data_IF_096258815946
#
_entry.id   IF_096258815946
#
_cell.length_a   1.000
_cell.length_b   1.000
_cell.length_c   1.000
_cell.angle_alpha   90.00
_cell.angle_beta   90.00
_cell.angle_gamma   90.00
#
_symmetry.space_group_name_H-M   'P 1'
#
loop_
_entity.id
_entity.type
_entity.pdbx_description
1 polymer ?
#
# COMPACT_ATOMS: atom_id res chain seq x y z
N UNK A 1 11.45 18.81 7.25
CA UNK A 1 10.16 19.60 6.58
C UNK A 1 9.43 19.86 7.95
N UNK A 2 8.62 20.59 8.19
CA UNK A 2 7.74 20.93 8.80
C UNK A 2 6.44 20.20 8.30
N UNK A 3 6.11 19.09 9.31
CA UNK A 3 5.00 17.94 9.21
C UNK A 3 3.47 19.05 9.69
N UNK A 4 2.98 18.99 8.94
CA UNK A 4 1.78 20.23 9.63
C UNK A 4 0.97 18.52 10.52
N UNK A 5 1.20 19.59 11.79
CA UNK A 5 0.60 18.43 12.63
C UNK A 5 -1.11 17.88 12.88
N UNK A 6 -2.21 18.43 11.96
CA UNK A 6 -3.65 17.89 12.10
C UNK A 6 -3.60 17.56 10.65
N UNK A 7 -4.33 16.39 10.50
CA UNK A 7 -4.75 15.88 9.02
C UNK A 7 -6.23 17.13 9.16
N UNK A 8 -6.82 17.47 7.73
CA UNK A 8 -8.13 18.19 7.85
C UNK A 8 -8.87 16.79 6.77
N UNK A 9 -9.92 16.64 7.02
CA UNK A 9 -10.92 15.56 6.43
C UNK A 9 -11.66 16.92 5.81
N UNK A 10 -11.66 16.59 4.51
CA UNK A 10 -13.15 17.01 3.76
C UNK A 10 -14.02 15.73 2.90
N UNK A 11 -15.21 15.74 3.65
CA UNK A 11 -16.17 14.79 3.60
C UNK A 11 -16.81 15.10 1.74
N UNK A 12 -16.61 16.15 1.35
CA UNK A 12 -16.97 16.41 0.43
C UNK A 12 -17.09 15.47 -0.79
N UNK A 13 -17.81 15.20 -1.54
CA UNK A 13 -18.51 14.42 -2.33
C UNK A 13 -18.35 12.58 -1.69
N UNK A 14 -18.42 12.51 -0.52
CA UNK A 14 -18.40 11.45 0.12
C UNK A 14 -20.14 10.81 0.90
N UNK A 15 -21.05 10.34 0.79
CA UNK A 15 -22.27 10.04 1.83
C UNK A 15 -22.03 9.47 2.71
N UNK A 16 -22.60 9.93 3.44
CA UNK A 16 -22.74 9.40 5.23
C UNK A 16 -22.69 7.73 5.31
N UNK A 17 -23.47 7.17 4.60
CA UNK A 17 -23.22 5.55 4.79
C UNK A 17 -21.74 5.53 3.92
N UNK A 18 -21.46 5.90 2.92
CA UNK A 18 -19.95 5.66 2.68
C UNK A 18 -18.72 6.05 3.19
N UNK A 19 -18.84 7.04 4.49
CA UNK A 19 -18.00 7.78 5.00
C UNK A 19 -17.99 6.08 6.42
N UNK A 20 -19.54 6.16 7.06
CA UNK A 20 -19.26 4.85 7.60
C UNK A 20 -18.48 4.03 7.23
N UNK A 21 -18.63 3.51 6.30
CA UNK A 21 -17.94 2.42 5.16
C UNK A 21 -16.73 2.45 5.17
N UNK A 22 -16.08 3.23 5.10
CA UNK A 22 -15.00 3.60 5.15
C UNK A 22 -14.05 3.64 6.08
N UNK A 23 -15.11 3.89 7.46
CA UNK A 23 -13.94 4.18 8.94
C UNK A 23 -13.92 2.61 9.49
N UNK A 24 -15.03 1.81 8.76
CA UNK A 24 -15.08 0.05 9.53
C UNK A 24 -13.83 -0.33 8.76
N UNK A 25 -14.19 0.20 7.69
CA UNK A 25 -12.67 -0.63 6.95
C UNK A 25 -11.21 -0.07 7.15
N UNK A 26 -11.06 0.58 7.29
CA UNK A 26 -10.34 1.75 8.38
C UNK A 26 -9.74 1.14 9.74
N UNK A 27 -10.52 1.04 10.76
CA UNK A 27 -10.38 0.21 11.90
C UNK A 27 -10.18 -1.54 12.11
N UNK A 28 -10.86 -1.94 10.92
CA UNK A 28 -10.64 -3.37 10.99
C UNK A 28 -9.37 -3.64 11.20
N UNK A 29 -7.85 -3.88 10.33
CA UNK A 29 -6.76 -3.84 10.09
C UNK A 29 -6.15 -3.62 11.24
N UNK A 30 -6.63 -2.16 11.89
CA UNK A 30 -6.04 -1.93 13.30
C UNK A 30 -6.23 -2.85 14.48
N UNK A 31 -7.44 -3.49 14.95
CA UNK A 31 -8.05 -4.46 15.86
C UNK A 31 -6.96 -5.79 15.53
N UNK A 32 -7.19 -5.91 14.06
CA UNK A 32 -6.24 -6.99 13.46
C UNK A 32 -5.09 -7.09 13.95
N UNK A 33 -4.00 -5.99 13.92
CA UNK A 33 -2.70 -5.52 14.02
C UNK A 33 -2.32 -6.01 15.65
N UNK A 34 -3.32 -5.34 16.64
CA UNK A 34 -3.21 -5.26 17.36
C UNK A 34 -3.42 -6.75 18.45
N UNK A 35 -4.04 -7.05 18.08
CA UNK A 35 -4.23 -9.49 18.19
C UNK A 35 -2.90 -10.25 17.59
N UNK A 36 -2.32 -9.25 16.06
CA UNK A 36 -1.49 -10.08 16.16
C UNK A 36 -0.24 -9.65 16.69
N UNK A 37 0.11 -8.79 17.82
CA UNK A 37 1.05 -8.33 18.36
C UNK A 37 0.94 -9.37 19.82
N UNK A 38 -0.45 -9.27 19.61
CA UNK A 38 -0.79 -10.01 21.06
C UNK A 38 -0.01 -12.03 20.84
N UNK A 39 -0.26 -12.30 19.61
CA UNK A 39 -0.21 -13.92 19.30
C UNK A 39 1.23 -13.80 19.18
N UNK A 40 2.36 -12.83 18.38
CA UNK A 40 3.57 -12.69 18.16
C UNK A 40 4.45 -12.85 19.73
N UNK A 41 3.90 -12.06 20.41
CA UNK A 41 4.23 -12.24 22.28
C UNK A 41 4.17 -13.57 23.09
N UNK A 42 2.70 -14.46 22.13
CA UNK A 42 2.89 -15.39 22.78
C UNK A 42 3.56 -16.34 22.01
N UNK A 43 4.27 -15.88 21.40
CA UNK A 43 5.18 -17.25 20.37
C UNK A 43 4.23 -18.21 19.34
N UNK A 44 2.79 -17.78 19.06
CA UNK A 44 1.90 -18.32 18.37
C UNK A 44 2.03 -17.72 16.73
N UNK A 45 2.78 -16.83 16.62
CA UNK A 45 2.88 -16.46 15.46
C UNK A 45 4.56 -16.05 15.08
N UNK A 46 5.07 -16.29 14.12
CA UNK A 46 7.46 -15.91 14.28
C UNK A 46 7.65 -14.83 13.69
N UNK A 47 6.91 -14.18 12.62
CA UNK A 47 6.96 -12.61 12.57
C UNK A 47 5.93 -11.79 12.24
N UNK A 48 6.20 -10.57 12.43
CA UNK A 48 4.88 -9.26 12.15
C UNK A 48 5.66 -8.25 11.62
N UNK A 49 5.51 -8.42 10.72
CA UNK A 49 5.70 -6.80 9.53
C UNK A 49 4.22 -5.66 9.65
N UNK A 50 4.27 -4.52 10.87
CA UNK A 50 2.89 -3.97 11.31
C UNK A 50 2.86 -2.66 10.05
N UNK A 51 1.73 -2.64 9.91
CA UNK A 51 1.02 -1.75 9.09
C UNK A 51 0.43 -0.42 9.73
N UNK A 52 1.20 -0.32 10.99
CA UNK A 52 0.26 0.47 11.96
C UNK A 52 0.89 2.24 11.84
N UNK A 53 -0.62 2.85 11.20
CA UNK A 53 0.31 4.49 10.99
C UNK A 53 -0.10 4.50 9.79
N UNK A 54 -0.05 3.02 8.80
CA UNK A 54 -0.15 3.45 7.45
C UNK A 54 -1.57 2.40 7.07
N UNK A 55 -2.49 2.60 7.49
CA UNK A 55 -3.55 1.65 7.34
C UNK A 55 -4.65 2.51 6.09
N UNK A 56 -4.47 3.82 6.39
CA UNK A 56 -5.24 5.12 5.43
C UNK A 56 -4.79 4.63 3.91
N UNK A 57 -2.95 4.21 3.57
CA UNK A 57 -2.83 4.10 2.66
C UNK A 57 -3.76 2.53 1.89
N UNK A 58 -3.12 1.64 2.75
CA UNK A 58 -3.56 0.01 2.22
C UNK A 58 -5.30 0.20 2.06
N UNK A 59 -6.08 0.49 2.98
CA UNK A 59 -7.74 0.67 2.68
C UNK A 59 -8.02 1.50 1.69
N UNK A 60 -7.31 3.21 2.17
CA UNK A 60 -7.99 4.56 0.92
C UNK A 60 -7.75 3.59 -0.58
N UNK A 61 -6.34 3.28 -0.95
CA UNK A 61 -6.40 3.25 -2.15
C UNK A 61 -6.93 1.77 -3.13
N UNK A 62 -7.10 0.55 -1.76
CA UNK A 62 -8.01 -1.26 -1.76
C UNK A 62 -9.17 0.06 -2.21
N UNK A 63 -10.03 0.79 -1.63
CA UNK A 63 -10.98 1.16 -1.52
C UNK A 63 -11.89 1.89 -3.08
N UNK A 64 -10.79 2.56 -2.97
CA UNK A 64 -10.76 3.03 -5.32
C UNK A 64 -11.36 2.27 -5.78
N UNK A 65 -10.35 0.97 -5.74
CA UNK A 65 -10.06 0.20 -6.92
C UNK A 65 -12.05 -0.84 -6.92
N UNK A 66 -12.21 -1.23 -7.81
CA UNK A 66 -13.37 -2.12 -8.44
C UNK A 66 -13.05 -3.82 -7.75
N UNK A 67 -13.56 -4.31 -7.96
CA UNK A 67 -13.54 -5.94 -7.72
C UNK A 67 -12.73 -6.60 -8.60
N UNK A 68 -13.14 -6.09 -9.42
CA UNK A 68 -12.48 -7.15 -10.77
C UNK A 68 -10.97 -6.54 -11.34
N UNK A 69 -10.43 -5.41 -10.62
CA UNK A 69 -9.05 -4.81 -10.88
C UNK A 69 -8.15 -5.59 -10.11
N UNK A 70 -7.45 -5.99 -10.35
CA UNK A 70 -6.12 -6.79 -9.64
C UNK A 70 -5.31 -5.70 -8.69
N UNK A 71 -4.91 -5.92 -7.10
CA UNK A 71 -3.81 -5.43 -6.53
C UNK A 71 -2.84 -6.34 -6.24
N UNK A 72 -1.56 -5.53 -6.49
CA UNK A 72 -0.24 -6.44 -5.81
C UNK A 72 0.02 -5.53 -4.54
N UNK A 73 -0.16 -6.07 -3.63
CA UNK A 73 0.08 -5.58 -1.91
C UNK A 73 1.47 -6.14 -1.51
N UNK A 74 2.01 -5.06 -0.46
CA UNK A 74 3.10 -5.47 0.12
C UNK A 74 2.62 -6.26 1.59
N UNK A 75 4.25 -6.85 2.44
CA UNK A 75 4.04 -7.26 3.58
C UNK A 75 3.23 -6.42 4.47
N UNK A 76 2.94 -5.15 4.24
CA UNK A 76 2.47 -4.56 5.27
C UNK A 76 0.62 -3.99 5.24
N UNK A 77 0.66 -4.35 3.76
CA UNK A 77 -0.67 -4.09 3.52
C UNK A 77 -1.87 -4.68 3.74
N UNK A 78 -2.27 -4.89 5.64
CA UNK A 78 -3.31 -5.90 6.18
C UNK A 78 -4.62 -5.30 5.47
N UNK A 79 -4.87 -3.92 5.07
CA UNK A 79 -6.19 -2.98 4.62
C UNK A 79 -6.26 -3.41 3.66
N UNK A 80 -5.22 -3.63 2.55
CA UNK A 80 -5.88 -4.47 1.29
C UNK A 80 -7.04 -5.66 1.39
N UNK A 81 -6.48 -6.59 2.10
CA UNK A 81 -6.82 -7.97 2.45
C UNK A 81 -7.91 -7.91 2.80
N UNK A 82 -8.36 -6.80 3.99
CA UNK A 82 -9.72 -7.06 4.81
C UNK A 82 -10.92 -5.81 3.68
N UNK A 83 -10.46 -4.90 2.98
CA UNK A 83 -11.46 -3.89 2.34
C UNK A 83 -11.65 -4.95 1.04
N UNK A 84 -10.49 -6.04 0.65
CA UNK A 84 -11.31 -6.76 -0.11
C UNK A 84 -11.88 -8.26 0.58
N UNK A 85 -12.30 -8.03 1.52
CA UNK A 85 -13.23 -8.82 2.45
C UNK A 85 -12.66 -10.37 2.51
N UNK A 86 -11.70 -10.86 2.43
CA UNK A 86 -10.70 -12.16 3.14
C UNK A 86 -11.45 -12.37 4.07
N UNK A 87 -12.15 -13.52 4.01
CA UNK A 87 -12.69 -13.97 5.44
C UNK A 87 -11.81 -14.48 6.29
N UNK A 88 -11.87 -13.41 7.43
CA UNK A 88 -10.93 -13.38 8.39
C UNK A 88 -10.91 -14.99 8.69
N UNK A 89 -11.46 -15.66 9.33
CA UNK A 89 -11.05 -16.92 9.61
C UNK A 89 -9.79 -18.25 9.21
N UNK A 90 -10.35 -17.82 7.46
CA UNK A 90 -8.86 -18.34 6.49
C UNK A 90 -7.51 -17.21 6.39
N UNK A 91 -7.66 -15.59 6.37
CA UNK A 91 -6.46 -14.73 7.05
C UNK A 91 -5.76 -15.21 8.33
N UNK A 92 -6.73 -15.20 9.11
CA UNK A 92 -5.92 -15.60 10.71
C UNK A 92 -5.44 -16.97 10.91
N UNK A 93 -5.85 -18.25 9.74
CA UNK A 93 -5.45 -19.16 9.33
C UNK A 93 -4.07 -19.42 8.92
N UNK A 94 -4.35 -18.37 7.87
CA UNK A 94 -2.48 -18.15 6.71
C UNK A 94 -1.42 -17.54 8.02
N UNK A 95 -1.74 -16.69 8.43
CA UNK A 95 -0.95 -16.23 9.44
C UNK A 95 0.04 -17.04 10.74
N UNK A 96 -0.87 -17.95 11.12
CA UNK A 96 -0.60 -18.76 11.64
C UNK A 96 0.39 -20.09 11.10
N UNK A 97 0.02 -20.25 9.84
CA UNK A 97 0.27 -21.23 9.34
C UNK A 97 -0.16 -22.35 9.24
N UNK A 98 -1.59 -22.44 9.31
CA UNK A 98 -2.36 -23.55 9.73
C UNK A 98 -3.26 -23.77 8.00
N UNK A 99 -3.21 -25.63 8.30
CA UNK A 99 -3.86 -26.34 6.81
C UNK A 99 -4.81 -25.52 5.78
N UNK A 100 -6.11 -24.61 6.89
CA UNK A 100 -6.76 -24.44 6.60
C UNK A 100 -6.81 -22.44 5.76
N UNK A 101 -5.53 -22.19 5.86
CA UNK A 101 -5.12 -21.14 5.20
C UNK A 101 -4.39 -21.50 3.81
N UNK A 102 -4.36 -20.12 3.20
CA UNK A 102 -4.36 -19.96 1.80
C UNK A 102 -2.85 -20.78 0.89
N UNK A 103 -2.56 -20.77 1.51
CA UNK A 103 -1.01 -21.56 1.34
C UNK A 103 -0.43 -22.75 1.90
N UNK A 104 -1.39 -22.88 2.59
CA UNK A 104 -1.57 -24.61 3.69
C UNK A 104 -0.32 -24.46 4.44
N UNK A 105 0.10 -23.51 5.35
CA UNK A 105 1.28 -23.54 5.83
C UNK A 105 2.11 -23.57 5.02
N UNK A 106 2.77 -23.35 4.17
CA UNK A 106 3.72 -23.28 3.48
C UNK A 106 4.69 -22.40 2.96
N UNK A 107 3.23 -20.97 3.35
CA UNK A 107 4.47 -19.88 3.37
C UNK A 107 3.76 -18.84 3.90
N UNK A 108 4.86 -17.43 4.34
CA UNK A 108 4.57 -16.90 5.30
C UNK A 108 3.19 -15.40 5.37
N UNK A 109 2.59 -15.00 6.05
CA UNK A 109 1.57 -13.86 6.45
C UNK A 109 1.22 -13.46 5.31
N UNK A 110 1.40 -12.56 4.47
CA UNK A 110 1.02 -11.92 2.87
C UNK A 110 1.70 -12.93 1.67
N UNK A 111 2.31 -14.00 1.80
CA UNK A 111 2.82 -14.15 0.80
C UNK A 111 1.66 -15.31 0.30
N UNK A 112 0.54 -14.62 -0.53
CA UNK A 112 -0.55 -15.50 -0.70
C UNK A 112 -0.88 -14.71 -1.73
N UNK A 113 -1.76 -15.31 -2.63
CA UNK A 113 -2.81 -14.52 -3.75
C UNK A 113 -3.98 -15.31 -3.89
N UNK A 114 -5.08 -14.35 -4.51
CA UNK A 114 -6.41 -14.89 -4.67
C UNK A 114 -7.11 -14.44 -5.39
N UNK A 115 -7.49 -15.08 -6.35
CA UNK A 115 -8.34 -15.11 -7.75
C UNK A 115 -9.48 -14.42 -7.55
N UNK A 116 -9.93 -15.02 -6.81
CA UNK A 116 -11.74 -14.44 -6.15
C UNK A 116 -11.41 -13.09 -5.62
N UNK A 117 -10.45 -12.65 -4.82
CA UNK A 117 -10.75 -11.25 -5.12
C UNK A 117 -9.57 -10.48 -5.57
N UNK A 118 -8.94 -10.83 -6.76
CA UNK A 118 -7.92 -10.31 -7.59
C UNK A 118 -6.89 -9.70 -6.78
N UNK A 119 -6.20 -10.16 -5.74
CA UNK A 119 -4.65 -9.69 -5.04
C UNK A 119 -3.88 -10.67 -5.72
N UNK A 120 -3.29 -10.90 -6.05
CA UNK A 120 -1.55 -11.44 -6.63
C UNK A 120 -0.63 -11.32 -5.20
N UNK A 121 0.15 -12.95 -4.83
CA UNK A 121 1.14 -13.14 -4.04
C UNK A 121 2.25 -12.16 -3.96
N UNK A 122 2.44 -11.02 -2.86
CA UNK A 122 3.83 -10.76 -2.77
C UNK A 122 4.98 -11.47 -2.61
N UNK A 123 5.86 -10.83 -3.18
CA UNK A 123 7.32 -11.34 -3.65
C UNK A 123 8.23 -10.61 -3.03
N UNK A 124 8.93 -11.28 -2.21
CA UNK A 124 9.50 -10.42 -0.63
C UNK A 124 10.90 -9.69 -1.07
N UNK A 125 10.66 -9.77 -2.36
CA UNK A 125 12.36 -9.03 -2.62
C UNK A 125 11.57 -7.49 -3.55
N UNK A 126 10.41 -7.00 -3.72
CA UNK A 126 9.20 -6.64 -4.03
C UNK A 126 9.50 -5.63 -5.54
N UNK A 127 10.92 -5.79 -5.37
CA UNK A 127 10.49 -5.01 -7.39
C UNK A 127 10.15 -5.50 -8.17
N UNK A 128 10.24 -7.51 -8.36
CA UNK A 128 10.00 -7.44 -9.45
C UNK A 128 8.25 -7.95 -9.57
N UNK A 129 7.03 -7.78 -8.97
CA UNK A 129 6.11 -7.69 -8.69
C UNK A 129 5.54 -6.49 -9.47
N UNK A 130 6.20 -5.05 -9.71
CA UNK A 130 6.04 -3.61 -10.53
C UNK A 130 6.00 -4.64 -11.80
N UNK A 131 6.91 -5.03 -12.52
CA UNK A 131 6.81 -5.95 -13.82
C UNK A 131 5.85 -6.79 -13.89
N UNK A 132 5.09 -7.43 -12.75
CA UNK A 132 4.04 -8.07 -13.15
C UNK A 132 3.22 -7.58 -13.17
N UNK A 133 2.61 -6.47 -12.60
CA UNK A 133 1.53 -5.45 -12.72
C UNK A 133 1.69 -4.89 -14.13
N UNK A 134 2.91 -4.40 -14.77
CA UNK A 134 3.04 -4.39 -16.36
C UNK A 134 2.26 -5.53 -16.87
N UNK A 135 2.49 -6.45 -16.44
CA UNK A 135 1.82 -8.07 -17.58
C UNK A 135 0.30 -7.58 -17.82
N UNK A 136 -0.07 -7.57 -16.19
CA UNK A 136 -1.55 -7.37 -15.92
C UNK A 136 -2.23 -6.52 -16.89
N UNK A 137 -1.66 -5.34 -16.55
CA UNK A 137 -1.85 -4.04 -17.57
C UNK A 137 -1.76 -4.33 -18.64
N UNK A 138 -0.91 -4.62 -19.21
CA UNK A 138 -0.74 -4.92 -21.00
C UNK A 138 -1.73 -5.76 -21.10
N UNK A 139 -2.24 -6.83 -20.53
CA UNK A 139 -3.43 -8.01 -20.76
C UNK A 139 -4.92 -7.27 -20.70
N UNK A 140 -4.76 -6.20 -19.85
CA UNK A 140 -6.44 -5.26 -19.72
C UNK A 140 -6.38 -4.47 -20.92
N UNK A 141 -5.21 -3.69 -21.26
CA UNK A 141 -4.98 -3.29 -23.28
C UNK A 141 -5.06 -3.95 -24.37
N UNK A 142 -4.81 -4.93 -23.75
CA UNK A 142 -4.87 -5.59 -25.26
C UNK A 142 -6.55 -6.52 -25.23
N UNK A 143 -7.19 -6.45 -24.17
CA UNK A 143 -8.54 -7.30 -24.10
C UNK A 143 -9.80 -5.92 -24.11
N UNK A 144 -8.75 -4.60 -24.06
CA UNK A 144 -10.02 -3.58 -24.19
C UNK A 144 -10.81 -3.23 -22.89
N UNK A 145 -10.46 -3.64 -21.71
CA UNK A 145 -10.96 -3.69 -20.76
C UNK A 145 -10.38 -2.59 -20.49
N UNK A 146 -11.33 -1.48 -19.60
CA UNK A 146 -11.11 -0.18 -18.48
C UNK A 146 -10.57 -0.17 -16.93
N UNK A 147 -10.00 -1.87 -16.85
CA UNK A 147 -9.68 -1.93 -15.62
C UNK A 147 -7.96 -1.70 -15.26
N UNK A 148 -7.54 -0.76 -14.31
CA UNK A 148 -6.64 -0.48 -13.88
C UNK A 148 -6.10 -1.31 -13.01
N UNK A 149 -4.38 -1.73 -12.93
CA UNK A 149 -4.11 -2.66 -11.86
C UNK A 149 -3.02 -1.41 -10.71
N UNK A 150 -3.43 -1.48 -9.80
CA UNK A 150 -2.61 -1.20 -8.44
C UNK A 150 -1.82 -2.13 -8.08
N UNK A 151 -0.33 -1.91 -7.90
CA UNK A 151 1.14 -2.28 -7.04
C UNK A 151 1.27 -1.37 -6.39
N UNK A 152 2.02 -2.34 -5.38
CA UNK A 152 2.79 -1.22 -4.17
C UNK A 152 4.16 -1.19 -3.98
N UNK A 153 5.10 -0.28 -3.75
CA UNK A 153 6.37 -0.49 -3.21
C UNK A 153 6.41 0.86 -2.15
N UNK A 154 7.78 0.52 -1.42
CA UNK A 154 7.92 1.38 -0.53
C UNK A 154 9.20 2.21 -1.22
N UNK A 155 9.47 3.51 -0.52
CA UNK A 155 10.72 4.05 -0.55
C UNK A 155 11.85 3.31 -0.50
N UNK A 156 12.31 2.35 -0.02
CA UNK A 156 13.47 1.65 -0.21
C UNK A 156 13.36 0.68 -1.25
N UNK A 157 12.57 0.01 -1.33
CA UNK A 157 12.30 -0.96 -2.56
C UNK A 157 11.88 -0.18 -3.96
N UNK A 158 11.91 0.94 -4.35
CA UNK A 158 11.85 1.90 -5.24
C UNK A 158 13.22 2.23 -5.29
N UNK A 159 14.35 1.78 -4.86
CA UNK A 159 15.98 1.96 -5.08
C UNK A 159 16.19 0.55 -6.15
N UNK A 160 15.15 -0.42 -6.30
CA UNK A 160 15.57 -1.33 -7.13
C UNK A 160 15.67 -1.26 -8.62
N UNK A 161 16.53 -1.99 -9.38
CA UNK A 161 16.29 -2.21 -10.56
C UNK A 161 15.10 -2.05 -11.33
N UNK A 162 14.69 -3.46 -10.66
CA UNK A 162 13.35 -3.60 -11.55
C UNK A 162 12.34 -2.54 -11.31
N UNK A 163 12.18 -1.21 -10.54
CA UNK A 163 11.28 -0.53 -10.52
C UNK A 163 11.37 0.56 -11.47
N UNK A 164 13.02 0.71 -11.87
CA UNK A 164 13.33 1.69 -12.55
C UNK A 164 12.50 1.14 -13.83
N UNK A 165 12.87 -0.40 -14.36
CA UNK A 165 12.32 -1.05 -15.43
C UNK A 165 10.74 -1.13 -16.13
N UNK A 166 10.28 -1.45 -14.41
CA UNK A 166 8.79 -1.46 -14.39
C UNK A 166 8.52 -0.09 -15.07
N UNK A 167 8.81 1.14 -14.41
CA UNK A 167 8.19 2.71 -14.97
C UNK A 167 8.33 2.99 -16.40
N UNK A 168 9.54 2.47 -16.56
CA UNK A 168 9.58 2.66 -17.85
C UNK A 168 9.21 2.17 -18.92
N UNK A 169 8.94 0.54 -19.01
CA UNK A 169 8.20 -0.25 -19.73
C UNK A 169 6.21 0.49 -19.23
N UNK A 170 5.90 0.62 -18.42
CA UNK A 170 4.63 1.07 -18.34
C UNK A 170 4.55 2.49 -19.08
N UNK A 171 5.41 3.25 -19.08
CA UNK A 171 5.22 4.83 -19.67
C UNK A 171 5.37 4.46 -21.49
N UNK A 172 6.25 3.80 -21.47
CA UNK A 172 6.25 3.40 -23.19
C UNK A 172 5.34 2.81 -24.06
N UNK A 173 4.82 1.93 -23.40
CA UNK A 173 3.31 1.06 -23.59
C UNK A 173 1.80 1.66 -23.18
N UNK A 174 1.99 3.40 -22.58
CA UNK A 174 0.99 3.61 -21.86
C UNK A 174 0.27 2.40 -21.35
N UNK A 175 0.72 1.55 -19.88
CA UNK A 175 -0.24 1.01 -19.21
C UNK A 175 -1.17 1.19 -18.61
N UNK A 176 -2.27 0.95 -18.17
CA UNK A 176 -3.04 1.16 -16.86
C UNK A 176 -2.63 0.55 -15.66
N UNK A 177 -1.50 1.17 -14.69
CA UNK A 177 -0.63 0.78 -13.89
C UNK A 177 -0.57 2.00 -12.80
N UNK A 178 -0.97 2.05 -11.31
CA UNK A 178 -1.10 2.86 -10.53
C UNK A 178 0.31 2.14 -9.26
N UNK A 179 1.27 2.63 -9.65
CA UNK A 179 2.70 2.86 -8.70
C UNK A 179 2.08 3.50 -7.45
N UNK A 180 2.19 2.75 -6.49
CA UNK A 180 2.17 3.43 -5.34
C UNK A 180 3.28 3.16 -4.38
N UNK A 181 3.45 4.01 -4.47
CA UNK A 181 4.25 4.41 -3.40
C UNK A 181 4.50 4.91 -1.93
N UNK A 182 4.53 3.22 -0.77
CA UNK A 182 4.14 4.28 0.55
C UNK A 182 5.85 4.56 1.05
N UNK A 183 5.36 5.89 0.80
CA UNK A 183 6.52 7.20 1.31
C UNK A 183 6.71 7.12 2.48
N UNK A 184 7.30 6.07 3.62
CA UNK A 184 7.46 6.30 5.12
C UNK A 184 8.88 6.98 5.41
N UNK A 185 9.66 7.26 4.38
CA UNK A 185 11.11 7.86 5.01
C UNK A 185 12.16 6.91 5.16
N UNK A 186 11.52 5.67 5.14
CA UNK A 186 12.87 4.69 5.80
C UNK A 186 12.58 3.44 5.18
N UNK A 187 13.34 3.15 4.18
CA UNK A 187 13.74 1.79 3.87
C UNK A 187 14.99 0.80 4.82
N UNK A 188 14.07 -0.18 5.72
CA UNK A 188 14.51 -0.76 6.74
C UNK A 188 14.89 0.35 7.90
N UNK A 189 16.23 0.64 8.09
CA UNK A 189 16.82 1.68 8.60
C UNK A 189 17.55 2.82 8.44
N UNK A 190 17.24 2.97 6.64
CA UNK A 190 18.30 3.52 5.95
C UNK A 190 17.06 5.30 5.75
N UNK A 191 17.39 6.21 6.18
CA UNK A 191 16.31 7.21 5.79
C UNK A 191 16.43 7.26 4.39
N UNK A 192 15.11 7.92 3.90
CA UNK A 192 15.18 8.39 2.10
C UNK A 192 16.24 8.89 1.69
N UNK A 193 16.41 10.43 2.33
CA UNK A 193 17.47 11.17 1.71
C UNK A 193 18.61 10.48 1.90
N UNK A 194 19.19 9.72 2.23
CA UNK A 194 20.83 8.75 1.94
C UNK A 194 20.03 7.67 0.65
N UNK A 195 18.71 7.69 0.33
CA UNK A 195 18.72 6.77 -0.57
C UNK A 195 18.21 7.05 -2.35
N UNK A 196 18.12 7.93 -2.41
CA UNK A 196 17.74 9.21 -3.69
C UNK A 196 18.00 10.41 -3.59
N UNK A 197 17.97 11.16 -4.40
CA UNK A 197 18.82 12.36 -4.37
C UNK A 197 17.60 13.72 -4.79
N UNK A 198 16.38 13.52 -5.87
CA UNK A 198 15.65 13.93 -5.68
C UNK A 198 15.10 14.83 -4.71
N UNK A 199 14.29 15.98 -4.63
CA UNK A 199 13.58 16.51 -3.82
C UNK A 199 12.02 15.52 -3.42
N UNK A 200 11.45 15.77 -3.92
CA UNK A 200 10.21 14.53 -4.00
C UNK A 200 10.59 13.25 -4.55
N UNK A 201 9.81 12.38 -3.94
CA UNK A 201 9.85 11.14 -4.82
C UNK A 201 9.12 10.74 -6.08
N UNK A 202 8.12 12.26 -6.08
CA UNK A 202 7.24 11.95 -7.30
C UNK A 202 8.27 12.57 -8.68
N UNK A 203 9.30 13.30 -8.18
CA UNK A 203 10.32 13.74 -9.28
C UNK A 203 10.81 12.78 -9.76
N UNK A 204 10.82 11.45 -9.52
CA UNK A 204 11.08 10.28 -10.72
C UNK A 204 10.31 10.26 -11.46
N UNK A 205 9.19 10.47 -11.52
CA UNK A 205 7.86 10.49 -12.91
C UNK A 205 8.25 11.19 -14.20
N UNK A 206 9.18 12.39 -13.72
CA UNK A 206 9.12 13.30 -14.88
C UNK A 206 10.38 12.35 -15.94
N UNK A 207 11.51 11.79 -14.99
CA UNK A 207 12.52 11.07 -15.74
C UNK A 207 11.89 9.94 -16.97
N UNK A 208 10.54 9.51 -16.81
CA UNK A 208 10.27 8.63 -17.50
C UNK A 208 8.68 9.12 -18.61
N UNK A 209 8.63 10.57 -17.99
CA UNK A 209 7.19 11.07 -18.73
C UNK A 209 6.33 10.50 -18.20
N UNK A 210 5.72 10.51 -16.94
CA UNK A 210 4.80 10.06 -16.29
C UNK A 210 4.17 10.97 -15.54
N UNK A 211 3.18 10.59 -15.03
CA UNK A 211 2.23 12.01 -14.07
C UNK A 211 2.76 11.13 -13.41
N UNK A 212 2.89 11.93 -11.98
CA UNK A 212 2.57 11.59 -10.84
C UNK A 212 2.40 12.68 -9.62
N UNK A 213 1.73 11.89 -8.77
CA UNK A 213 1.01 12.45 -8.01
C UNK A 213 1.75 12.56 -6.19
N UNK A 214 1.83 13.58 -5.18
CA UNK A 214 2.04 13.31 -4.04
C UNK A 214 0.60 13.43 -3.15
N UNK A 215 0.24 13.08 -2.45
CA UNK A 215 -0.92 12.87 -1.86
C UNK A 215 -0.52 12.90 0.38
N UNK A 216 -1.18 13.30 1.05
CA UNK A 216 -1.56 12.96 2.35
C UNK A 216 -1.83 11.30 2.12
N UNK A 217 -0.81 10.59 2.77
CA UNK A 217 -0.90 8.99 2.80
C UNK A 217 -2.14 8.97 3.80
N UNK A 218 -1.98 9.33 4.97
CA UNK A 218 -2.79 9.58 6.15
C UNK A 218 -4.41 10.15 6.30
N UNK A 219 -4.49 11.03 5.26
CA UNK A 219 -5.79 11.32 4.73
C UNK A 219 -6.32 9.93 3.79
N UNK A 220 -7.40 9.37 4.54
CA UNK A 220 -8.55 8.35 4.01
C UNK A 220 -9.36 9.08 2.84
N UNK A 221 -9.43 9.97 2.85
CA UNK A 221 -10.64 10.46 1.92
C UNK A 221 -9.69 11.05 0.90
N UNK A 222 -8.71 11.94 0.92
CA UNK A 222 -8.28 12.33 -0.19
C UNK A 222 -7.27 10.92 -1.01
N UNK A 223 -6.65 9.60 -0.40
CA UNK A 223 -6.13 8.83 -1.10
C UNK A 223 -7.49 8.03 -2.07
N UNK A 224 -8.53 7.98 -1.71
CA UNK A 224 -9.49 7.95 -2.19
C UNK A 224 -9.68 8.40 -3.24
N UNK A 225 -10.09 9.93 -3.54
CA UNK A 225 -10.65 10.72 -4.20
C UNK A 225 -9.36 10.70 -5.25
N UNK A 226 -8.01 10.84 -5.13
CA UNK A 226 -6.90 10.98 -5.75
C UNK A 226 -6.67 9.44 -6.95
N UNK A 227 -6.80 8.38 -6.08
CA UNK A 227 -6.98 7.19 -6.70
C UNK A 227 -8.67 6.72 -7.77
N UNK A 228 -9.68 7.65 -7.50
CA UNK A 228 -10.90 7.61 -7.97
C UNK A 228 -10.78 8.74 -9.54
N UNK A 229 -9.58 9.53 -9.15
CA UNK A 229 -9.37 10.46 -9.90
C UNK A 229 -8.13 9.97 -11.34
N UNK A 230 -7.70 9.54 -11.02
CA UNK A 230 -6.39 8.57 -11.69
C UNK A 230 -7.16 7.61 -12.61
N UNK A 231 -8.16 6.82 -11.69
CA UNK A 231 -8.86 5.85 -12.09
C UNK A 231 -10.00 6.68 -13.55
N UNK A 232 -10.55 7.83 -13.75
CA UNK A 232 -11.49 8.12 -13.99
C UNK A 232 -10.33 8.62 -15.16
N UNK A 233 -9.23 9.32 -15.27
CA UNK A 233 -8.23 9.63 -16.31
C UNK A 233 -7.65 8.22 -17.36
N UNK A 234 -7.32 7.26 -16.76
CA UNK A 234 -7.10 5.83 -17.00
C UNK A 234 -7.86 5.53 -18.12
N UNK A 235 -9.51 5.90 -17.60
CA UNK A 235 -10.50 5.01 -18.07
C UNK A 235 -10.74 5.93 -19.40
N UNK A 236 -10.55 7.15 -19.98
CA UNK A 236 -10.44 7.79 -20.89
C UNK A 236 -9.16 7.91 -22.03
N UNK A 237 -7.77 7.59 -21.24
CA UNK A 237 -6.56 8.06 -21.93
C UNK A 237 -5.82 6.42 -21.47
N UNK A 238 -5.70 5.42 -21.43
CA UNK A 238 -4.92 4.61 -20.74
C UNK A 238 -3.09 5.20 -20.06
N UNK A 239 -2.78 4.93 -19.63
CA UNK A 239 -1.55 5.32 -19.46
C UNK A 239 -1.09 5.26 -17.28
N UNK A 240 0.08 4.91 -17.36
CA UNK A 240 0.60 4.88 -15.63
C UNK A 240 0.50 6.03 -14.82
N UNK A 241 0.65 6.23 -13.61
CA UNK A 241 0.77 6.97 -12.97
C UNK A 241 1.71 6.57 -11.20
N UNK A 242 2.27 7.48 -11.09
CA UNK A 242 3.58 7.74 -9.91
C UNK A 242 2.33 7.86 -8.94
N UNK A 243 2.05 7.13 -7.79
CA UNK A 243 1.75 7.56 -6.75
C UNK A 243 2.21 7.92 -5.62
N UNK A 244 2.96 8.82 -4.94
CA UNK A 244 3.28 8.53 -3.67
C UNK A 244 2.36 9.22 -2.64
N UNK A 245 2.03 8.42 -1.68
CA UNK A 245 1.64 8.28 -0.32
C UNK A 245 2.55 8.25 1.24
N UNK A 246 2.69 9.59 1.38
CA UNK A 246 3.43 10.46 2.53
C UNK A 246 2.71 9.60 3.56
N UNK A 247 3.67 9.04 4.49
CA UNK A 247 3.03 8.46 5.58
C UNK A 247 4.06 7.79 6.62
N UNK A 248 3.75 7.13 7.77
CA UNK A 248 4.77 7.01 8.42
C UNK A 248 4.28 5.61 9.32
N UNK A 249 5.58 5.09 9.39
CA UNK A 249 5.26 3.70 10.21
C UNK A 249 5.45 3.89 11.34
N UNK A 250 4.72 3.44 12.18
CA UNK A 250 4.53 3.95 13.78
C UNK A 250 5.27 2.74 14.81
N UNK A 251 5.98 0.92 13.85
CA UNK A 251 6.45 0.21 14.40
C UNK A 251 7.93 0.09 13.73
N UNK A 252 8.46 -0.65 14.31
CA UNK A 252 10.06 -0.98 13.46
C UNK A 252 9.70 -1.78 11.76
N UNK A 253 10.34 -1.93 11.45
CA UNK A 253 10.67 -2.77 9.74
C UNK A 253 10.04 -3.79 10.30
N UNK A 254 10.25 -4.43 11.32
CA UNK A 254 9.71 -5.63 11.37
C UNK A 254 9.88 -5.46 13.15
N UNK A 255 8.44 -6.29 14.05
CA UNK A 255 7.83 -6.11 15.37
C UNK A 255 9.22 -6.53 16.73
N UNK A 256 10.22 -7.25 15.80
CA UNK A 256 11.49 -7.48 16.56
C UNK A 256 12.35 -6.16 16.48
N UNK A 257 12.69 -5.42 15.29
CA UNK A 257 13.72 -4.58 14.74
C UNK A 257 13.95 -3.46 16.13
N UNK A 258 12.44 -3.27 16.22
CA UNK A 258 12.63 -1.98 17.04
C UNK A 258 12.51 -0.23 16.32
N UNK A 259 12.46 0.64 17.07
CA UNK A 259 12.39 1.54 16.34
C UNK A 259 13.45 2.34 16.74
N UNK A 260 14.97 2.26 17.46
CA UNK A 260 16.37 3.19 17.40
C UNK A 260 16.60 3.75 16.84
N UNK A 261 16.74 3.75 15.39
CA UNK A 261 17.00 4.22 14.39
C UNK A 261 16.45 5.94 13.97
N UNK A 262 15.04 5.76 14.44
CA UNK A 262 14.63 6.90 14.79
C UNK A 262 15.16 8.17 15.89
N UNK A 263 14.88 9.87 14.81
CA UNK A 263 15.32 10.78 15.68
C UNK A 263 14.30 10.84 16.81
N UNK A 264 14.62 11.66 17.75
CA UNK A 264 13.91 11.56 19.37
C UNK A 264 13.00 12.59 18.88
N UNK A 265 11.66 12.45 18.95
CA UNK A 265 10.41 12.85 18.98
C UNK A 265 9.77 12.67 17.59
N UNK A 266 10.39 11.99 16.76
CA UNK A 266 9.93 11.68 15.49
C UNK A 266 8.53 10.84 15.12
N UNK A 267 8.79 9.99 16.27
CA UNK A 267 7.72 9.24 16.39
C UNK A 267 6.23 9.37 17.12
N UNK A 268 6.61 10.34 18.20
CA UNK A 268 5.58 11.40 18.76
C UNK A 268 4.31 12.36 18.10
N UNK A 269 5.25 13.01 16.71
CA UNK A 269 5.48 14.20 15.48
C UNK A 269 4.08 13.55 15.12
N UNK A 270 4.57 12.08 14.65
CA UNK A 270 2.98 11.18 14.10
C UNK A 270 1.97 10.55 14.77
N UNK A 271 2.49 10.98 15.85
CA UNK A 271 0.78 10.53 16.64
C UNK A 271 -0.43 11.58 16.48
N UNK A 272 -0.12 12.26 16.40
CA UNK A 272 -1.28 13.28 16.55
C UNK A 272 -2.11 13.60 14.60
N UNK A 273 -1.37 12.52 13.90
CA UNK A 273 -1.38 12.11 13.07
C UNK A 273 -1.84 10.50 11.93
N UNK A 274 -2.18 9.89 13.53
CA UNK A 274 -2.42 8.58 13.19
C UNK A 274 -3.87 8.35 12.54
N UNK A 275 -3.86 7.40 11.59
CA UNK A 275 -4.89 7.74 10.36
C UNK A 275 -6.36 7.30 11.12
N UNK A 276 -6.06 6.57 11.98
CA UNK A 276 -7.55 5.56 12.80
C UNK A 276 -7.98 6.63 14.05
N UNK A 277 -6.96 7.52 14.72
CA UNK A 277 -7.30 8.24 15.94
C UNK A 277 -7.55 9.52 15.41
N UNK A 278 -7.18 10.20 14.31
CA UNK A 278 -6.90 11.93 14.02
C UNK A 278 -8.38 12.39 13.35
#
# INVERSE_FOLDING_TARGET
MSINTNISFDPKGFEKEELISIYKKLVLPRLIEEKMLILLRQGKISKWFSGWGQEAVSVGTSYAMSTDEYILPMHRNLGVFTTRDIPLNRLFAQFQGKMSGYTKGRDRSFHFGTQDHKLVGMISHLGPQLGIADGIALSNKIRGTQNATLVYSGDGGASEGDFHEALNVAAVWDLPVIFAIENNCWGLSTPSIEQFRCKQFIDKGIGYGMEAIQVDGNNILEVIRTVRHIKAEMAQSPRPFLLELMTFRMRGHEEASGTKYYPEGLQESWESRDPVVA
#
